data_IF_810638534037
#
_entry.id   IF_810638534037
#
_cell.length_a   1.000
_cell.length_b   1.000
_cell.length_c   1.000
_cell.angle_alpha   90.00
_cell.angle_beta   90.00
_cell.angle_gamma   90.00
#
_symmetry.space_group_name_H-M   'P 1'
#
loop_
_entity.id
_entity.type
_entity.pdbx_description
1 polymer ?
2 water ?
#
# COMPACT_ATOMS: atom_id res chain seq x y z
N UNK A 1 4.16 4.47 -1.97
CA UNK A 1 3.44 3.95 -3.13
C UNK A 1 2.44 4.96 -3.67
N UNK A 2 2.14 5.97 -2.86
CA UNK A 2 1.18 6.99 -3.27
C UNK A 2 -0.16 6.33 -3.56
N UNK A 3 -0.42 5.23 -2.87
CA UNK A 3 -1.65 4.47 -3.06
C UNK A 3 -2.34 4.09 -1.75
N UNK A 4 -3.66 4.28 -1.69
CA UNK A 4 -4.43 3.91 -0.51
C UNK A 4 -5.05 2.56 -0.83
N UNK A 5 -5.43 1.81 0.21
CA UNK A 5 -6.04 0.50 0.02
C UNK A 5 -7.24 0.33 0.94
N UNK A 6 -8.24 1.19 0.76
CA UNK A 6 -9.44 1.14 1.58
C UNK A 6 -10.17 -0.19 1.47
N UNK A 7 -10.04 -0.87 0.34
CA UNK A 7 -10.69 -2.17 0.19
C UNK A 7 -9.76 -3.34 0.49
N UNK A 8 -8.63 -3.04 1.12
CA UNK A 8 -7.70 -4.08 1.54
C UNK A 8 -6.58 -4.58 0.64
N UNK A 9 -6.49 -4.10 -0.59
CA UNK A 9 -5.44 -4.58 -1.49
C UNK A 9 -4.72 -3.46 -2.23
N UNK A 10 -3.42 -3.65 -2.44
CA UNK A 10 -2.59 -2.68 -3.17
C UNK A 10 -2.25 -3.28 -4.52
N UNK A 11 -2.17 -2.44 -5.54
CA UNK A 11 -1.89 -2.92 -6.88
C UNK A 11 -0.57 -2.41 -7.44
N UNK A 12 0.04 -1.45 -6.76
CA UNK A 12 1.32 -0.93 -7.19
C UNK A 12 2.33 -2.04 -6.92
N UNK A 13 3.22 -2.29 -7.87
CA UNK A 13 4.22 -3.33 -7.73
C UNK A 13 5.04 -3.22 -6.45
N UNK A 14 5.12 -4.33 -5.72
CA UNK A 14 5.90 -4.36 -4.49
C UNK A 14 5.27 -3.73 -3.27
N UNK A 15 4.05 -3.23 -3.40
CA UNK A 15 3.36 -2.59 -2.28
C UNK A 15 2.36 -3.54 -1.62
N UNK A 16 2.21 -3.41 -0.30
CA UNK A 16 1.30 -4.24 0.48
C UNK A 16 0.42 -3.33 1.33
N UNK A 17 -0.78 -3.80 1.65
CA UNK A 17 -1.70 -2.98 2.43
C UNK A 17 -1.54 -3.03 3.94
N UNK A 18 -1.37 -1.84 4.51
CA UNK A 18 -1.28 -1.64 5.95
C UNK A 18 -2.46 -0.69 6.09
N UNK A 19 -3.66 -1.26 6.04
CA UNK A 19 -4.90 -0.48 6.07
C UNK A 19 -4.78 0.81 6.86
N UNK A 20 -5.13 1.95 6.23
CA UNK A 20 -5.61 2.03 4.85
C UNK A 20 -4.57 2.49 3.84
N UNK A 21 -3.29 2.38 4.19
CA UNK A 21 -2.24 2.83 3.27
C UNK A 21 -1.34 1.73 2.74
N UNK A 22 -0.90 1.89 1.49
CA UNK A 22 -0.01 0.92 0.86
C UNK A 22 1.42 1.25 1.23
N UNK A 23 2.19 0.21 1.54
CA UNK A 23 3.58 0.42 1.92
C UNK A 23 4.51 -0.48 1.13
N UNK A 24 5.76 -0.04 0.99
CA UNK A 24 6.80 -0.79 0.30
C UNK A 24 8.01 -0.62 1.21
N UNK A 25 8.65 -1.73 1.57
CA UNK A 25 9.81 -1.65 2.46
C UNK A 25 9.39 -0.98 3.77
N UNK A 26 8.15 -1.23 4.17
CA UNK A 26 7.63 -0.68 5.41
C UNK A 26 7.22 0.78 5.43
N UNK A 27 7.34 1.47 4.31
CA UNK A 27 6.97 2.89 4.25
C UNK A 27 5.98 3.19 3.14
N UNK A 28 5.08 4.17 3.36
CA UNK A 28 4.07 4.57 2.38
C UNK A 28 4.64 5.43 1.26
N UNK A 29 5.39 4.80 0.37
CA UNK A 29 6.00 5.49 -0.76
C UNK A 29 5.38 5.00 -2.06
#
# INVERSE_FOLDING_TARGET
CGETCTLGTCYTAGCSCSWPVCTRNGVPI
#
